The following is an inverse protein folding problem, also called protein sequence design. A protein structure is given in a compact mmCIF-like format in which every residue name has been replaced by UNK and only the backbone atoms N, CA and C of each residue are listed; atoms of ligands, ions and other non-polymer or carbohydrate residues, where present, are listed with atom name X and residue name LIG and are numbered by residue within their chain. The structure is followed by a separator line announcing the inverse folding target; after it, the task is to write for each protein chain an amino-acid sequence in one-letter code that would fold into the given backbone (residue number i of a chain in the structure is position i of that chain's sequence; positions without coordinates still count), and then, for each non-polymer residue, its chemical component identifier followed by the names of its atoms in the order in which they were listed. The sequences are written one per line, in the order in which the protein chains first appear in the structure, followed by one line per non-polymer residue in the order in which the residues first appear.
data_IF_703920298628
#
_entry.id   IF_703920298628
#
_cell.length_a   1.000
_cell.length_b   1.000
_cell.length_c   1.000
_cell.angle_alpha   90.00
_cell.angle_beta   90.00
_cell.angle_gamma   90.00
#
_symmetry.space_group_name_H-M   'P 1'
#
loop_
_entity.id
_entity.type
_entity.pdbx_description
1 polymer ?
#
# COMPACT_ATOMS: atom_id res chain seq x y z
N UNK A 1 -8.37 -21.85 13.90
CA UNK A 1 -7.77 -22.75 12.81
C UNK A 1 -6.57 -22.64 12.62
N UNK A 2 -5.97 -23.88 12.18
CA UNK A 2 -4.72 -24.03 12.42
C UNK A 2 -3.80 -23.19 10.84
N UNK A 3 -2.61 -22.29 11.19
CA UNK A 3 -2.54 -21.71 9.93
C UNK A 3 -1.42 -22.28 9.21
N UNK A 4 -2.00 -22.80 7.97
CA UNK A 4 -1.32 -23.94 7.00
C UNK A 4 0.10 -22.77 6.43
N UNK A 5 1.38 -23.80 6.58
CA UNK A 5 2.36 -23.34 6.10
C UNK A 5 2.56 -22.68 4.38
N UNK A 6 3.21 -21.58 4.34
CA UNK A 6 3.50 -21.64 3.10
C UNK A 6 4.26 -21.88 1.98
N UNK A 7 3.74 -21.97 1.16
CA UNK A 7 4.53 -23.17 -0.39
C UNK A 7 5.98 -23.16 -0.37
N UNK A 8 6.49 -21.70 -0.43
CA UNK A 8 7.64 -20.66 -0.91
C UNK A 8 8.17 -20.92 1.18
N UNK A 9 7.77 -20.90 2.20
CA UNK A 9 8.15 -20.71 3.31
C UNK A 9 7.49 -21.53 4.37
N UNK A 10 8.28 -22.81 4.44
CA UNK A 10 7.77 -24.08 5.53
C UNK A 10 7.53 -23.88 6.61
N UNK A 11 8.45 -23.03 7.12
CA UNK A 11 8.49 -22.40 8.66
C UNK A 11 7.84 -21.32 8.92
N UNK A 12 6.89 -20.56 8.00
CA UNK A 12 6.05 -19.91 8.20
C UNK A 12 4.91 -19.16 9.07
N UNK A 13 5.11 -20.10 10.03
CA UNK A 13 4.42 -19.77 11.25
C UNK A 13 5.20 -19.68 12.80
N UNK A 14 6.36 -20.07 12.64
CA UNK A 14 7.63 -19.76 13.16
C UNK A 14 8.09 -18.29 12.66
N UNK A 15 8.46 -18.06 11.79
CA UNK A 15 8.50 -17.00 11.48
C UNK A 15 7.51 -16.08 11.89
N UNK A 16 6.19 -16.19 11.53
CA UNK A 16 4.87 -14.93 12.14
C UNK A 16 5.49 -15.08 13.31
N UNK A 17 5.30 -15.66 14.52
CA UNK A 17 5.45 -15.92 15.94
C UNK A 17 6.40 -14.91 16.38
N UNK A 18 7.59 -14.93 15.11
CA UNK A 18 9.41 -14.38 15.71
C UNK A 18 8.97 -12.84 15.83
N UNK A 19 7.76 -12.90 14.50
CA UNK A 19 7.73 -11.16 13.93
C UNK A 19 6.68 -10.81 14.95
N UNK A 20 5.79 -11.35 15.31
CA UNK A 20 5.03 -10.92 16.79
C UNK A 20 5.85 -10.51 17.98
N UNK A 21 6.63 -11.62 18.37
CA UNK A 21 7.43 -11.26 19.64
C UNK A 21 8.13 -9.86 19.47
N UNK A 22 8.79 -9.65 18.23
CA UNK A 22 9.52 -8.70 17.98
C UNK A 22 8.89 -7.05 17.59
N UNK A 23 7.47 -6.90 17.37
CA UNK A 23 6.77 -6.13 16.95
C UNK A 23 6.20 -5.88 19.11
N UNK A 24 6.09 -6.95 19.67
CA UNK A 24 5.34 -6.79 20.77
C UNK A 24 6.82 -6.58 21.82
N UNK A 25 7.80 -6.30 21.58
CA UNK A 25 9.08 -5.93 22.12
C UNK A 25 9.64 -6.81 22.82
N UNK A 26 9.25 -7.80 22.70
CA UNK A 26 9.74 -9.25 23.96
C UNK A 26 10.89 -9.22 23.09
N UNK A 27 11.67 -9.59 21.74
CA UNK A 27 12.83 -9.63 21.17
C UNK A 27 13.12 -9.00 20.99
N UNK A 28 14.67 -8.35 21.35
CA UNK A 28 15.15 -7.15 20.82
C UNK A 28 16.50 -7.22 20.29
N UNK A 29 16.61 -8.48 19.60
CA UNK A 29 17.37 -8.46 18.51
C UNK A 29 17.03 -8.62 16.99
N UNK A 30 17.87 -8.08 16.56
CA UNK A 30 17.59 -7.37 15.04
C UNK A 30 17.02 -8.61 13.82
N UNK A 31 15.98 -8.46 13.59
CA UNK A 31 15.29 -9.30 12.26
C UNK A 31 16.40 -9.58 11.30
N UNK A 32 16.60 -10.89 10.15
CA UNK A 32 17.23 -10.71 9.33
C UNK A 32 16.16 -11.26 8.30
N UNK A 33 16.37 -10.91 7.30
CA UNK A 33 16.14 -11.40 6.22
C UNK A 33 16.37 -11.58 5.00
N UNK A 34 16.62 -12.97 4.25
CA UNK A 34 17.27 -12.71 3.23
C UNK A 34 16.90 -13.69 2.02
N UNK A 35 16.70 -12.82 0.87
CA UNK A 35 15.99 -12.86 0.02
C UNK A 35 16.89 -13.31 -1.63
N UNK A 36 16.69 -14.41 -1.98
CA UNK A 36 18.74 -15.00 -2.91
C UNK A 36 17.33 -15.72 -4.28
N UNK A 37 18.06 -15.63 -5.00
CA UNK A 37 17.90 -17.03 -6.41
C UNK A 37 18.08 -17.68 -5.96
N UNK A 38 17.51 -19.00 -6.54
CA UNK A 38 17.64 -20.43 -5.71
C UNK A 38 19.03 -20.80 -6.65
N UNK A 39 18.83 -20.34 -8.21
CA UNK A 39 19.56 -20.56 -9.17
C UNK A 39 20.21 -19.39 -10.43
N UNK A 40 21.41 -19.78 -11.64
CA UNK A 40 21.73 -18.58 -11.87
C UNK A 40 20.67 -18.04 -12.87
N UNK A 41 19.82 -18.84 -13.07
CA UNK A 41 18.59 -17.84 -13.84
C UNK A 41 17.30 -17.59 -12.98
N UNK A 42 16.54 -16.77 -12.84
CA UNK A 42 15.95 -15.99 -12.17
C UNK A 42 14.91 -14.94 -13.35
N UNK A 43 13.44 -15.08 -13.18
CA UNK A 43 13.01 -14.15 -13.36
C UNK A 43 12.60 -12.71 -12.48
N UNK A 44 12.87 -11.47 -12.98
CA UNK A 44 12.59 -10.40 -11.65
C UNK A 44 11.05 -9.79 -11.69
N UNK A 45 10.80 -9.68 -10.76
CA UNK A 45 9.70 -8.99 -9.97
C UNK A 45 9.78 -7.98 -9.73
N UNK A 46 9.26 -6.75 -10.79
CA UNK A 46 9.41 -4.88 -10.20
C UNK A 46 7.92 -4.85 -9.11
N UNK A 47 8.38 -4.40 -8.11
CA UNK A 47 7.05 -3.71 -7.10
C UNK A 47 6.25 -2.72 -7.58
N UNK A 48 6.74 -2.62 -8.75
CA UNK A 48 5.76 -1.37 -9.73
C UNK A 48 4.89 -1.81 -10.64
N UNK A 49 4.54 -3.23 -10.60
CA UNK A 49 3.75 -3.61 -11.84
C UNK A 49 2.55 -3.58 -11.63
N UNK A 50 2.14 -2.80 -10.43
CA UNK A 50 0.71 -2.83 -10.49
C UNK A 50 0.00 -1.17 -10.95
N UNK A 51 1.19 -0.80 -10.71
CA UNK A 51 1.23 1.04 -11.31
C UNK A 51 1.55 0.73 -12.73
N UNK A 52 1.88 0.01 -13.08
CA UNK A 52 2.38 -0.45 -14.74
C UNK A 52 1.09 -0.44 -15.78
N UNK A 53 1.01 -1.68 -14.43
CA UNK A 53 -0.57 -2.98 -15.25
C UNK A 53 -1.47 -2.17 -14.43
N UNK A 54 -2.17 -1.30 -13.90
CA UNK A 54 -3.07 -1.05 -13.19
C UNK A 54 -4.25 -2.32 -13.29
N UNK A 55 -4.77 -2.23 -14.72
CA UNK A 55 -6.20 -2.61 -15.31
C UNK A 55 -5.41 -4.65 -15.49
N UNK A 56 -4.33 -4.56 -14.76
CA UNK A 56 -4.16 -6.60 -15.42
C UNK A 56 -3.70 -7.13 -14.24
N UNK A 57 -4.28 -6.50 -12.99
CA UNK A 57 -3.68 -7.92 -11.58
C UNK A 57 -3.92 -9.15 -11.58
N UNK A 58 -3.76 -10.20 -12.61
CA UNK A 58 -4.03 -11.36 -12.53
C UNK A 58 -2.40 -11.42 -13.47
N UNK A 59 -2.20 -10.85 -14.20
CA UNK A 59 -0.71 -10.76 -14.50
C UNK A 59 0.45 -10.65 -13.44
N UNK A 60 0.14 -9.55 -13.05
CA UNK A 60 1.07 -8.72 -11.70
C UNK A 60 1.24 -9.93 -11.06
N UNK A 61 0.32 -10.69 -10.22
CA UNK A 61 0.14 -11.63 -9.21
C UNK A 61 0.79 -12.81 -9.49
N UNK A 62 0.59 -12.75 -11.01
CA UNK A 62 1.26 -14.60 -11.46
C UNK A 62 2.60 -14.31 -12.07
N UNK A 63 3.43 -13.10 -12.01
CA UNK A 63 4.35 -12.58 -11.98
C UNK A 63 5.51 -12.54 -10.61
N UNK A 64 4.91 -12.47 -9.44
CA UNK A 64 4.92 -12.67 -8.17
C UNK A 64 5.38 -13.87 -7.99
N UNK A 65 3.94 -14.75 -8.14
CA UNK A 65 4.43 -15.96 -7.91
C UNK A 65 5.60 -16.81 -8.76
N UNK A 66 5.24 -16.64 -9.64
CA UNK A 66 6.63 -17.09 -10.80
C UNK A 66 8.11 -16.97 -10.26
N UNK A 67 8.58 -15.57 -9.52
CA UNK A 67 9.70 -15.02 -9.01
C UNK A 67 9.83 -15.72 -7.52
N UNK A 68 8.81 -15.84 -6.82
CA UNK A 68 8.34 -16.26 -5.57
C UNK A 68 9.10 -17.77 -5.74
N UNK A 69 8.46 -19.18 -6.58
CA UNK A 69 8.64 -20.48 -7.21
C UNK A 69 10.48 -20.42 -7.59
N UNK A 70 11.47 -19.50 -7.71
CA UNK A 70 12.82 -19.28 -7.95
C UNK A 70 13.48 -18.82 -7.19
N UNK A 71 12.67 -18.21 -6.11
CA UNK A 71 13.39 -17.16 -4.89
C UNK A 71 13.53 -18.30 -3.77
N UNK A 72 14.58 -18.16 -2.94
CA UNK A 72 15.14 -18.75 -1.48
C UNK A 72 15.04 -17.56 -0.61
N UNK A 73 13.99 -17.95 0.54
CA UNK A 73 13.79 -16.96 1.59
C UNK A 73 14.19 -16.86 2.48
N UNK A 74 15.45 -16.93 2.73
CA UNK A 74 16.01 -17.13 4.20
C UNK A 74 15.86 -16.52 5.13
N UNK A 75 16.15 -17.22 6.51
CA UNK A 75 16.15 -16.50 7.77
C UNK A 75 14.70 -16.13 8.06
N UNK A 76 14.75 -14.95 8.45
CA UNK A 76 12.81 -14.60 8.07
C UNK A 76 12.29 -13.97 7.04
N UNK A 77 13.53 -13.95 6.08
CA UNK A 77 12.58 -13.58 4.67
C UNK A 77 10.83 -14.29 4.39
N UNK A 78 10.07 -13.70 4.08
CA UNK A 78 8.72 -14.39 3.30
C UNK A 78 8.49 -14.00 2.05
N UNK A 79 7.56 -14.91 0.88
CA UNK A 79 6.76 -14.03 -0.21
C UNK A 79 5.39 -13.05 0.32
N UNK A 80 6.11 -11.69 0.49
CA UNK A 80 5.38 -10.84 0.50
C UNK A 80 4.74 -10.24 -0.75
N UNK A 81 3.42 -10.24 -1.17
CA UNK A 81 2.90 -9.81 -2.02
C UNK A 81 2.23 -8.03 -1.91
N UNK A 82 3.11 -6.93 -1.84
CA UNK A 82 2.68 -5.91 -1.56
C UNK A 82 1.77 -5.20 -2.91
N UNK A 83 0.67 -4.89 -2.59
CA UNK A 83 -0.13 -4.41 -3.56
C UNK A 83 0.50 -2.76 -3.94
N UNK A 84 1.47 -2.80 -4.29
CA UNK A 84 2.26 -1.36 -4.47
C UNK A 84 1.59 -0.58 -5.39
N UNK A 85 0.40 0.79 -4.74
CA UNK A 85 0.01 2.10 -6.34
C UNK A 85 0.57 3.08 -5.61
N UNK A 86 1.29 3.32 -4.87
CA UNK A 86 2.20 3.86 -4.59
C UNK A 86 1.74 4.86 -3.24
N UNK A 87 3.11 5.58 -2.42
CA UNK A 87 2.85 5.90 -0.95
C UNK A 87 1.88 7.27 -1.40
N UNK A 88 0.19 7.14 -0.23
CA UNK A 88 -0.40 7.63 -0.34
C UNK A 88 -1.44 7.78 -1.56
N UNK A 89 -2.09 6.94 -1.74
CA UNK A 89 -2.98 6.47 -3.06
C UNK A 89 -4.57 7.08 -2.64
N UNK A 90 -4.95 6.70 -1.41
CA UNK A 90 -5.99 8.01 -1.22
C UNK A 90 -6.23 9.29 -1.21
N UNK A 91 -4.82 9.98 -1.70
CA UNK A 91 -5.22 11.52 -2.59
C UNK A 91 -5.56 11.07 -3.59
N UNK A 92 -5.28 10.07 -4.88
CA UNK A 92 -6.22 9.53 -5.80
C UNK A 92 -7.43 9.27 -5.44
N UNK A 93 -7.79 8.20 -4.60
CA UNK A 93 -9.69 8.92 -4.10
C UNK A 93 -9.91 9.19 -4.09
N UNK A 94 -9.18 10.83 -3.80
CA UNK A 94 -10.14 12.17 -3.50
C UNK A 94 -9.64 13.01 -4.53
N UNK A 95 -8.97 12.52 -5.43
CA UNK A 95 -9.39 13.44 -6.95
C UNK A 95 -8.04 13.86 -7.21
N UNK A 96 -6.69 13.74 -6.35
CA UNK A 96 -5.51 13.74 -7.21
C UNK A 96 -4.80 12.96 -8.27
N UNK A 97 -4.13 13.49 -9.34
CA UNK A 97 -3.86 12.91 -10.48
C UNK A 97 -2.81 12.33 -10.15
N UNK A 98 -2.72 10.97 -10.11
CA UNK A 98 -1.35 10.33 -9.56
C UNK A 98 -0.32 10.39 -10.80
N UNK A 99 0.95 10.26 -11.16
CA UNK A 99 2.42 10.61 -12.06
C UNK A 99 2.66 9.22 -11.40
N UNK A 100 3.14 8.27 -12.59
CA UNK A 100 3.75 7.48 -12.56
C UNK A 100 4.88 7.35 -13.37
N UNK A 101 6.21 7.48 -13.18
CA UNK A 101 7.37 7.88 -13.97
C UNK A 101 8.36 6.76 -14.31
N UNK A 102 7.60 5.36 -14.49
CA UNK A 102 8.12 4.30 -14.77
C UNK A 102 8.99 3.27 -13.39
N UNK A 103 9.30 4.15 -12.58
CA UNK A 103 10.01 3.50 -10.88
C UNK A 103 9.55 4.08 -9.98
N UNK A 104 8.79 5.58 -10.05
CA UNK A 104 8.19 5.67 -8.80
C UNK A 104 6.57 6.85 -9.31
N UNK A 105 5.50 6.08 -7.96
CA UNK A 105 4.83 6.92 -7.80
C UNK A 105 4.33 8.26 -7.19
N UNK A 106 3.89 9.31 -7.48
CA UNK A 106 4.04 10.52 -7.14
C UNK A 106 2.65 11.14 -7.27
N UNK A 107 2.21 11.86 -5.67
CA UNK A 107 0.52 12.73 -5.69
C UNK A 107 1.00 13.83 -5.46
N UNK A 108 0.62 14.93 -6.02
CA UNK A 108 0.11 16.22 -6.00
C UNK A 108 -0.24 17.44 -6.88
N UNK A 109 -0.52 18.30 -6.02
CA UNK A 109 -1.51 19.17 -6.98
C UNK A 109 -0.84 20.00 -8.08
N UNK A 110 0.25 20.31 -8.36
CA UNK A 110 0.94 20.35 -9.63
C UNK A 110 0.59 19.63 -10.51
N UNK A 111 0.03 18.73 -10.79
CA UNK A 111 -0.54 17.79 -11.73
C UNK A 111 -2.14 17.59 -11.56
N UNK A 112 -2.69 18.28 -10.65
CA UNK A 112 -4.07 17.96 -10.26
C UNK A 112 -4.85 19.35 -10.75
N UNK A 113 -6.08 19.57 -10.58
CA UNK A 113 -7.17 20.58 -11.45
C UNK A 113 -6.72 21.94 -10.20
N UNK A 114 -5.90 22.23 -9.51
CA UNK A 114 -5.93 23.03 -8.45
C UNK A 114 -5.63 22.38 -7.01
N UNK A 115 -4.88 23.49 -6.06
CA UNK A 115 -5.08 22.75 -4.97
C UNK A 115 -6.29 22.85 -4.16
N UNK A 116 -7.07 22.15 -3.37
CA UNK A 116 -7.76 22.16 -2.54
C UNK A 116 -7.68 22.85 -1.12
N UNK A 117 -8.71 24.18 -1.22
CA UNK A 117 -8.81 25.12 0.55
C UNK A 117 -9.01 23.80 1.44
N UNK A 118 -8.78 24.12 2.61
CA UNK A 118 -9.01 23.09 3.89
C UNK A 118 -9.97 23.16 4.26
N UNK A 119 -11.42 24.06 3.73
CA UNK A 119 -13.00 23.92 3.73
C UNK A 119 -13.12 22.78 2.56
N UNK A 120 -12.89 22.86 1.36
CA UNK A 120 -12.84 21.55 1.09
C UNK A 120 -12.66 20.12 1.61
N UNK A 121 -11.37 20.27 1.68
CA UNK A 121 -11.08 19.00 2.96
C UNK A 121 -11.73 18.55 3.28
N UNK A 122 -12.47 19.41 4.11
CA UNK A 122 -12.95 19.19 5.24
C UNK A 122 -14.68 18.41 5.61
N UNK A 123 -15.01 18.99 4.38
CA UNK A 123 -16.23 17.99 3.50
C UNK A 123 -16.21 17.03 2.36
N UNK A 124 -14.83 16.80 2.40
CA UNK A 124 -14.55 16.09 1.02
C UNK A 124 -15.05 14.84 1.48
N UNK A 125 -15.67 13.96 0.80
CA UNK A 125 -15.89 12.41 0.77
C UNK A 125 -14.91 11.46 -0.39
N UNK A 126 -15.11 10.46 -0.05
CA UNK A 126 -14.72 9.18 -1.08
C UNK A 126 -15.84 9.15 -2.26
N UNK A 127 -15.48 8.93 -3.54
CA UNK A 127 -16.51 8.59 -4.92
C UNK A 127 -15.78 7.19 -4.73
N UNK A 128 -16.64 6.25 -4.37
CA UNK A 128 -15.99 4.74 -4.48
C UNK A 128 -16.21 4.04 -5.85
N UNK A 129 -16.66 5.23 -6.89
CA UNK A 129 -16.68 4.63 -8.13
C UNK A 129 -15.78 5.30 -8.76
N UNK A 130 -14.41 6.39 -8.15
CA UNK A 130 -13.40 6.63 -8.51
C UNK A 130 -12.48 5.39 -8.63
N UNK A 131 -11.75 5.95 -10.43
CA UNK A 131 -10.92 4.71 -11.10
C UNK A 131 -9.97 4.34 -10.26
N UNK A 132 -9.08 4.77 -9.67
CA UNK A 132 -7.99 4.27 -8.32
C UNK A 132 -8.35 3.62 -7.30
N UNK A 133 -9.44 3.64 -6.61
CA UNK A 133 -9.98 3.16 -5.80
C UNK A 133 -10.70 1.51 -6.53
N UNK A 134 -11.27 1.74 -7.48
CA UNK A 134 -11.64 0.63 -8.28
C UNK A 134 -10.55 -0.71 -8.77
N UNK A 135 -9.50 -0.05 -8.89
CA UNK A 135 -8.25 -0.36 -9.54
C UNK A 135 -7.72 -1.45 -8.14
N UNK A 136 -7.56 -0.70 -7.43
CA UNK A 136 -7.12 -1.05 -5.87
C UNK A 136 -8.12 -2.04 -5.26
N UNK A 137 -9.02 -1.85 -5.14
CA UNK A 137 -10.18 -2.67 -4.75
C UNK A 137 -9.94 -3.75 -5.75
N UNK A 138 -9.93 -4.08 -7.12
CA UNK A 138 -9.93 -5.47 -7.84
C UNK A 138 -8.56 -5.25 -7.95
N UNK A 139 -7.51 -5.16 -7.22
CA UNK A 139 -6.68 -5.78 -7.25
C UNK A 139 -6.27 -6.73 -6.14
N UNK A 140 -6.60 -6.10 -4.98
CA UNK A 140 -6.93 -6.72 -3.83
C UNK A 140 -7.54 -7.94 -3.39
N UNK A 141 -8.88 -8.27 -4.47
CA UNK A 141 -9.76 -9.20 -4.34
C UNK A 141 -8.84 -10.47 -4.79
N UNK A 142 -8.34 -9.56 -6.36
CA UNK A 142 -7.31 -10.81 -7.13
C UNK A 142 -6.67 -11.58 -6.59
N UNK A 143 -5.38 -10.53 -6.12
CA UNK A 143 -4.63 -11.46 -5.19
C UNK A 143 -4.83 -12.11 -4.04
N UNK A 144 -5.95 -11.81 -3.24
CA UNK A 144 -6.65 -12.63 -1.99
C UNK A 144 -7.22 -13.97 -2.77
N UNK A 145 -7.90 -13.86 -3.63
CA UNK A 145 -8.62 -14.98 -4.88
C UNK A 145 -7.43 -15.85 -5.09
N UNK A 146 -6.06 -15.39 -5.56
CA UNK A 146 -4.77 -15.78 -6.02
C UNK A 146 -3.96 -16.95 -5.04
N UNK A 147 -3.72 -15.96 -3.87
CA UNK A 147 -2.51 -16.21 -2.86
C UNK A 147 -2.74 -17.86 -2.81
N UNK A 148 -3.53 -18.73 -2.43
CA UNK A 148 -4.00 -20.08 -2.05
C UNK A 148 -2.45 -20.79 -1.03
N UNK A 149 -1.82 -20.08 0.36
CA UNK A 149 -1.12 -20.46 0.70
C UNK A 149 -0.12 -20.37 0.17
N UNK A 150 -0.03 -19.70 -1.03
CA UNK A 150 1.44 -19.46 -1.81
C UNK A 150 2.35 -17.73 -1.39
N UNK A 151 1.92 -16.95 -1.16
CA UNK A 151 2.28 -15.99 -0.51
C UNK A 151 1.53 -14.99 0.61
N UNK A 152 1.78 -14.21 1.19
CA UNK A 152 1.06 -13.41 1.83
C UNK A 152 0.64 -12.46 1.64
N UNK A 153 -0.84 -11.79 1.21
CA UNK A 153 -1.04 -10.23 0.74
C UNK A 153 -0.87 -8.89 1.09
N UNK A 154 -0.37 -8.24 0.90
CA UNK A 154 0.16 -6.89 1.71
C UNK A 154 -0.55 -5.92 1.04
N UNK A 155 -1.35 -4.79 2.20
CA UNK A 155 -2.22 -3.92 1.75
C UNK A 155 -1.41 -2.26 1.00
N UNK A 156 -2.34 -2.13 0.16
CA UNK A 156 -1.15 -0.84 -0.53
C UNK A 156 -1.08 0.34 0.57
N UNK A 157 -0.31 1.50 -0.19
CA UNK A 157 -0.13 2.29 0.94
C UNK A 157 -1.30 3.58 0.56
N UNK A 158 -1.46 3.32 1.80
CA UNK A 158 -2.98 4.68 1.60
C UNK A 158 -2.48 6.17 2.34
N UNK A 159 -1.20 6.44 2.99
CA UNK A 159 -0.38 7.41 3.07
C UNK A 159 -0.64 7.94 4.42
N UNK A 160 -0.09 8.62 5.29
CA UNK A 160 -0.56 9.62 6.25
C UNK A 160 -1.21 10.77 5.61
N UNK A 161 -2.03 10.95 6.94
CA UNK A 161 -3.05 11.91 7.09
C UNK A 161 -2.91 13.34 6.25
N UNK A 162 -1.33 13.89 6.58
CA UNK A 162 -0.77 14.63 6.10
C UNK A 162 -0.12 15.28 4.69
N UNK A 163 0.37 13.82 4.43
CA UNK A 163 1.03 13.79 3.45
C UNK A 163 -0.44 14.13 2.02
N UNK A 164 -1.69 13.31 2.70
CA UNK A 164 -2.67 13.32 1.71
C UNK A 164 -2.80 14.32 1.38
N UNK A 165 -2.91 15.17 2.66
CA UNK A 165 -3.08 16.86 2.90
C UNK A 165 -2.36 18.03 2.04
N UNK A 166 -1.02 17.60 2.05
CA UNK A 166 -0.16 18.38 1.57
C UNK A 166 -0.42 17.86 -0.13
N UNK A 167 -0.72 16.59 -0.70
CA UNK A 167 -0.83 16.42 -1.95
C UNK A 167 -1.98 16.80 -2.37
N UNK A 168 -3.46 17.49 -1.81
CA UNK A 168 -4.46 18.01 -2.42
C UNK A 168 -4.40 19.36 -2.48
N UNK A 169 -3.77 20.42 -1.12
CA UNK A 169 -3.74 21.64 -1.06
C UNK A 169 -2.44 22.32 -1.17
N UNK A 170 -1.62 21.47 -1.87
CA UNK A 170 -0.11 21.97 -1.37
C UNK A 170 0.62 22.10 -0.12
N UNK A 171 1.64 21.70 -0.36
CA UNK A 171 2.55 21.18 1.22
C UNK A 171 2.81 23.24 1.78
N UNK A 172 3.42 24.07 0.80
CA UNK A 172 3.92 25.28 1.22
C UNK A 172 2.32 26.09 2.13
N UNK A 173 1.11 25.33 1.40
CA UNK A 173 0.18 26.12 2.26
C UNK A 173 -0.29 25.78 2.90
N UNK A 174 -0.43 23.88 3.27
CA UNK A 174 -0.74 23.46 4.62
C UNK A 174 0.20 23.81 5.64
N UNK A 175 1.55 24.06 5.26
CA UNK A 175 2.33 24.59 6.12
C UNK A 175 2.23 25.89 7.03
N UNK A 176 1.82 26.72 5.91
CA UNK A 176 1.49 27.96 5.71
C UNK A 176 -0.14 28.17 7.40
N UNK A 177 -1.20 27.42 6.77
CA UNK A 177 -2.27 26.77 7.09
C UNK A 177 -1.66 26.15 8.86
N UNK A 178 -1.01 25.44 9.15
CA UNK A 178 -0.81 25.20 10.45
C UNK A 178 -0.72 26.91 11.50
N UNK A 179 0.47 27.82 10.89
CA UNK A 179 0.62 28.61 11.55
C UNK A 179 -0.91 29.97 11.38
N UNK A 180 -1.68 29.92 10.30
CA UNK A 180 -1.96 30.97 9.91
C UNK A 180 -3.96 30.32 10.14
N UNK A 181 -4.40 28.88 9.86
CA UNK A 181 -5.58 29.06 10.26
C UNK A 181 -4.85 27.31 10.84
N UNK A 182 -4.43 26.68 11.91
CA UNK A 182 -4.36 25.76 12.89
C UNK A 182 -6.19 24.89 13.05
N UNK A 183 -7.38 25.57 12.97
CA UNK A 183 -8.82 24.60 13.39
C UNK A 183 -8.91 24.33 12.26
N UNK A 184 -8.55 25.41 11.41
CA UNK A 184 -9.11 25.01 9.69
C UNK A 184 -8.51 23.26 8.97
N UNK A 185 -6.99 23.67 9.67
CA UNK A 185 -6.55 22.59 9.14
C UNK A 185 -6.67 21.45 10.11
N UNK A 186 -7.19 21.49 11.63
CA UNK A 186 -7.39 20.37 12.15
C UNK A 186 -8.71 19.54 11.26
N UNK A 187 -9.55 20.58 11.32
CA UNK A 187 -10.80 19.73 10.64
C UNK A 187 -10.64 19.29 9.71
N UNK A 188 -9.68 19.55 8.61
CA UNK A 188 -9.33 18.83 7.82
C UNK A 188 -8.79 17.60 7.55
N UNK A 189 -7.98 17.81 8.90
CA UNK A 189 -6.97 16.41 9.51
C UNK A 189 -8.21 15.48 9.59
N UNK A 190 -9.15 16.06 10.90
CA UNK A 190 -10.24 15.03 11.46
C UNK A 190 -10.76 14.06 9.90
N UNK A 191 -11.31 14.89 9.00
CA UNK A 191 -12.37 14.11 7.69
C UNK A 191 -11.33 13.38 7.13
N UNK A 192 -10.02 13.80 7.01
CA UNK A 192 -9.22 12.65 6.44
C UNK A 192 -8.83 11.31 6.92
N UNK A 193 -8.52 11.85 8.37
CA UNK A 193 -8.33 10.54 9.27
C UNK A 193 -9.45 9.46 8.80
N UNK A 194 -10.87 9.88 9.10
CA UNK A 194 -12.06 9.28 9.00
C UNK A 194 -12.25 8.53 7.55
N UNK A 195 -11.67 9.08 6.53
CA UNK A 195 -11.94 8.41 5.57
C UNK A 195 -10.50 7.54 4.80
N UNK A 196 -9.67 7.42 5.71
CA UNK A 196 -8.39 7.11 5.98
C UNK A 196 -8.70 5.52 6.31
N UNK A 197 -9.22 5.60 7.36
CA UNK A 197 -10.21 4.52 8.25
C UNK A 197 -11.03 3.52 7.70
N UNK A 198 -11.88 4.28 6.22
CA UNK A 198 -13.17 3.74 5.94
C UNK A 198 -12.50 3.50 4.30
N UNK A 199 -11.65 3.75 4.20
CA UNK A 199 -10.51 3.10 2.76
C UNK A 199 -9.67 1.96 3.82
N UNK A 200 -8.91 2.02 4.82
CA UNK A 200 -8.50 0.57 5.78
C UNK A 200 -9.22 -0.64 5.72
N UNK A 201 -10.87 0.05 6.46
CA UNK A 201 -11.46 -1.34 6.87
C UNK A 201 -12.34 -1.80 5.64
N UNK A 202 -12.51 -1.25 4.45
CA UNK A 202 -13.34 -1.62 3.15
C UNK A 202 -11.93 -2.71 2.30
N UNK A 203 -10.51 -2.29 2.36
CA UNK A 203 -9.20 -3.01 2.29
C UNK A 203 -9.41 -4.26 2.64
N UNK A 204 -9.42 -4.09 4.18
CA UNK A 204 -8.74 -5.57 5.32
C UNK A 204 -10.16 -6.15 5.09
N UNK A 205 -11.10 -5.72 4.49
CA UNK A 205 -12.44 -6.86 4.47
C UNK A 205 -12.06 -7.80 3.73
N UNK A 206 -11.45 -7.03 2.84
CA UNK A 206 -11.78 -8.32 1.56
C UNK A 206 -10.30 -9.07 1.73
N UNK A 207 -8.96 -8.75 2.47
CA UNK A 207 -8.00 -9.51 3.02
C UNK A 207 -8.25 -10.82 4.14
#
# INVERSE_FOLDING_TARGET
MSARALLYKEDWNKVREIFTAWWEGEIKSPLVQVVAPKGAFHTAYDGWDFCRYPDQPELVVRNFERWCSQTYFGGLAYPNLWINFGPGILSAFLGSDPLFTGQTMWFGNQQSKGPLSLKELSDINIDFSNIWWRRVESTTRVAVALHRDRFIVGMTDIGGVLDVIAALCGTVEMLKNMLRNPHGLKSAIWNITELWHECYDRLYRIM
#
